data_IF_065848895959
#
_entry.id   IF_065848895959
#
_cell.length_a   1.000
_cell.length_b   1.000
_cell.length_c   1.000
_cell.angle_alpha   90.00
_cell.angle_beta   90.00
_cell.angle_gamma   90.00
#
_symmetry.space_group_name_H-M   'P 1'
#
loop_
_entity.id
_entity.type
_entity.pdbx_description
1 polymer ?
#
# COMPACT_ATOMS: atom_id res chain seq x y z
N UNK A 1 15.53 -12.69 -19.91
CA UNK A 1 14.59 -12.58 -18.99
C UNK A 1 14.01 -11.25 -18.45
N UNK A 2 12.52 -11.12 -18.81
CA UNK A 2 12.27 -10.01 -18.57
C UNK A 2 12.26 -9.18 -17.61
N UNK A 3 12.81 -7.84 -17.78
CA UNK A 3 13.40 -6.68 -16.44
C UNK A 3 11.73 -6.03 -16.43
N UNK A 4 10.71 -6.57 -16.56
CA UNK A 4 9.62 -5.82 -16.34
C UNK A 4 8.75 -6.40 -15.54
N UNK A 5 8.88 -5.66 -14.12
CA UNK A 5 8.22 -5.78 -12.75
C UNK A 5 6.39 -5.89 -13.02
N UNK A 6 5.82 -4.68 -13.69
CA UNK A 6 4.92 -4.68 -13.88
C UNK A 6 4.62 -4.13 -15.23
N UNK A 7 3.24 -4.80 -15.96
CA UNK A 7 2.61 -4.02 -17.21
C UNK A 7 0.74 -3.78 -16.94
N UNK A 8 0.77 -2.70 -17.46
CA UNK A 8 -0.71 -2.44 -17.49
C UNK A 8 -0.94 -1.73 -19.22
N UNK A 9 -1.93 -2.92 -19.84
CA UNK A 9 -2.50 -2.48 -21.12
C UNK A 9 -3.97 -1.78 -21.31
N UNK A 10 -3.91 -0.53 -21.80
CA UNK A 10 -5.32 -0.06 -21.71
C UNK A 10 -6.48 -0.17 -20.52
N UNK A 11 -5.52 -0.07 -19.20
CA UNK A 11 -6.45 0.04 -18.52
C UNK A 11 -7.33 0.56 -18.08
N UNK A 12 -8.69 0.29 -17.86
CA UNK A 12 -9.76 1.47 -16.85
C UNK A 12 -10.39 1.48 -15.61
N UNK A 13 -10.63 2.16 -15.00
CA UNK A 13 -11.00 1.77 -13.55
C UNK A 13 -12.34 2.98 -13.38
N UNK A 14 -13.97 2.03 -13.35
CA UNK A 14 -14.89 2.89 -13.20
C UNK A 14 -15.34 2.30 -11.51
N UNK A 15 -15.86 3.50 -11.17
CA UNK A 15 -16.52 3.44 -10.08
C UNK A 15 -17.74 3.63 -9.70
N UNK A 16 -18.90 2.73 -9.15
CA UNK A 16 -20.47 2.92 -9.14
C UNK A 16 -21.00 4.37 -8.43
N UNK A 17 -21.00 5.60 -9.30
CA UNK A 17 -21.40 7.19 -8.88
C UNK A 17 -22.95 6.89 -7.67
N UNK A 18 -23.40 6.01 -8.67
CA UNK A 18 -25.19 6.03 -8.16
C UNK A 18 -25.92 5.03 -8.32
N UNK A 19 -26.51 4.28 -7.47
CA UNK A 19 -27.34 3.11 -7.09
C UNK A 19 -29.15 3.37 -7.22
N UNK A 20 -29.55 3.43 -8.16
CA UNK A 20 -31.32 3.67 -8.23
C UNK A 20 -31.64 2.56 -6.87
N UNK A 21 -32.92 3.16 -6.64
CA UNK A 21 -34.00 2.66 -5.77
C UNK A 21 -33.97 0.72 -5.71
N UNK A 22 -33.85 0.37 -7.29
CA UNK A 22 -33.55 -0.85 -7.92
C UNK A 22 -32.20 -1.59 -7.62
N UNK A 23 -31.25 -0.58 -7.02
CA UNK A 23 -29.86 -1.00 -6.49
C UNK A 23 -29.09 -1.43 -7.72
N UNK A 24 -29.59 -0.48 -8.93
CA UNK A 24 -28.52 -0.82 -10.89
C UNK A 24 -27.86 0.56 -10.22
N UNK A 25 -26.62 0.51 -10.82
CA UNK A 25 -25.63 1.70 -11.16
C UNK A 25 -26.27 2.35 -12.27
N UNK A 26 -26.71 3.88 -12.31
CA UNK A 26 -26.91 4.67 -13.86
C UNK A 26 -25.73 5.38 -13.73
N UNK A 27 -24.38 5.67 -13.04
CA UNK A 27 -23.61 6.49 -13.71
C UNK A 27 -22.81 5.78 -13.04
N UNK A 28 -21.32 5.59 -13.86
CA UNK A 28 -19.92 5.76 -13.44
C UNK A 28 -19.03 6.16 -13.28
N UNK A 29 -18.37 6.40 -12.13
CA UNK A 29 -17.10 7.63 -12.36
C UNK A 29 -15.85 7.09 -12.84
N UNK A 30 -15.41 7.45 -13.93
CA UNK A 30 -14.29 6.88 -14.42
C UNK A 30 -12.87 7.59 -14.04
N UNK A 31 -12.55 6.68 -12.64
CA UNK A 31 -11.03 6.91 -12.08
C UNK A 31 -9.69 7.11 -12.66
N UNK A 32 -9.91 5.83 -13.72
CA UNK A 32 -8.67 5.98 -14.52
C UNK A 32 -9.73 5.10 -16.03
N UNK A 33 -8.78 5.68 -17.22
CA UNK A 33 -8.97 5.86 -18.24
C UNK A 33 -8.13 5.60 -19.59
N UNK A 34 -7.92 4.27 -19.64
CA UNK A 34 -7.42 3.95 -20.82
C UNK A 34 -5.78 4.13 -20.25
N UNK A 35 -5.16 3.83 -19.44
CA UNK A 35 -3.79 3.44 -19.18
C UNK A 35 -2.42 2.42 -19.58
N UNK A 36 -1.55 2.91 -20.09
CA UNK A 36 -0.61 2.00 -20.52
C UNK A 36 0.28 2.41 -19.99
N UNK A 37 1.07 1.28 -18.88
CA UNK A 37 2.06 1.82 -18.03
C UNK A 37 3.30 0.47 -17.80
N UNK A 38 4.24 0.49 -17.70
CA UNK A 38 5.49 0.02 -17.29
C UNK A 38 6.55 0.18 -16.58
N UNK A 39 6.76 -1.18 -15.44
CA UNK A 39 7.47 -0.83 -14.45
C UNK A 39 8.95 -1.62 -14.44
N UNK A 40 9.91 -1.17 -14.25
CA UNK A 40 10.88 -2.10 -14.64
C UNK A 40 11.82 -2.37 -12.99
N UNK A 41 12.48 -3.24 -12.86
CA UNK A 41 13.22 -3.54 -11.96
C UNK A 41 14.21 -2.19 -11.54
N UNK A 42 14.05 -1.95 -10.62
CA UNK A 42 15.00 -0.85 -9.58
C UNK A 42 15.00 0.74 -11.06
N UNK A 43 13.73 0.82 -11.09
CA UNK A 43 13.38 1.75 -11.70
C UNK A 43 12.45 2.84 -10.54
N UNK A 44 12.36 4.16 -10.85
CA UNK A 44 11.69 5.25 -9.79
C UNK A 44 11.09 5.63 -11.05
N UNK A 45 9.82 5.37 -10.76
CA UNK A 45 8.70 6.32 -11.57
C UNK A 45 7.87 6.90 -10.83
N UNK A 46 8.29 8.75 -11.49
CA UNK A 46 7.65 9.56 -10.51
C UNK A 46 5.85 10.01 -11.38
N UNK A 47 5.04 9.85 -10.56
CA UNK A 47 3.32 10.05 -11.10
C UNK A 47 2.83 11.26 -10.49
N UNK A 48 2.40 12.62 -11.91
CA UNK A 48 2.69 13.85 -11.12
C UNK A 48 1.04 14.27 -11.70
N UNK A 49 0.23 15.22 -11.25
CA UNK A 49 -1.23 15.15 -11.94
C UNK A 49 -1.93 16.30 -10.47
N UNK A 50 -3.04 16.71 -11.20
CA UNK A 50 -4.00 17.89 -10.40
C UNK A 50 -4.63 16.61 -9.27
N UNK A 51 -5.24 17.48 -8.01
CA UNK A 51 -5.92 16.60 -7.21
C UNK A 51 -6.83 15.58 -7.43
N UNK A 52 -7.44 14.69 -7.57
CA UNK A 52 -8.51 13.93 -7.75
C UNK A 52 -8.62 13.07 -9.70
N UNK A 53 -7.25 13.38 -9.89
CA UNK A 53 -6.88 12.84 -11.51
C UNK A 53 -6.62 11.29 -11.36
N UNK A 54 -6.74 10.50 -10.56
CA UNK A 54 -6.71 9.42 -10.33
C UNK A 54 -5.56 8.76 -9.51
N UNK A 55 -4.66 9.66 -9.37
CA UNK A 55 -2.91 9.01 -8.87
C UNK A 55 -3.19 8.12 -7.85
N UNK A 56 -4.09 8.23 -6.67
CA UNK A 56 -4.43 7.47 -5.22
C UNK A 56 -4.94 5.85 -5.78
N UNK A 57 -5.72 6.15 -7.20
CA UNK A 57 -6.05 4.85 -7.59
C UNK A 57 -5.35 3.68 -8.36
N UNK A 58 -4.81 4.71 -9.33
CA UNK A 58 -3.63 3.80 -9.72
C UNK A 58 -2.43 3.08 -8.63
N UNK A 59 -2.47 4.24 -7.78
CA UNK A 59 -1.39 3.14 -6.92
C UNK A 59 -1.99 2.08 -6.15
N UNK A 60 -3.42 1.81 -6.17
CA UNK A 60 -4.17 1.39 -5.20
C UNK A 60 -4.36 0.09 -6.58
N UNK A 61 -4.47 0.37 -7.73
CA UNK A 61 -4.30 -0.82 -8.82
C UNK A 61 -3.09 -1.32 -8.85
N UNK A 62 -1.59 -0.38 -8.70
CA UNK A 62 -0.49 -1.43 -8.93
C UNK A 62 -0.53 -2.16 -7.76
N UNK A 63 -0.68 -2.01 -6.28
CA UNK A 63 -0.68 -2.92 -5.27
C UNK A 63 -1.88 -3.89 -5.29
N UNK A 64 -2.37 -4.01 -6.58
CA UNK A 64 -3.47 -5.25 -6.26
C UNK A 64 -4.81 -5.22 -5.60
N UNK A 65 -4.97 -4.16 -5.54
CA UNK A 65 -5.78 -3.60 -4.30
C UNK A 65 -7.35 -3.87 -4.70
N UNK A 66 -7.01 -3.00 -6.13
CA UNK A 66 -8.37 -3.07 -7.08
C UNK A 66 -7.89 -3.99 -8.18
N UNK A 67 -8.96 -4.09 -9.08
CA UNK A 67 -8.87 -5.03 -10.47
C UNK A 67 -9.39 -4.13 -11.41
N UNK A 68 -8.86 -4.10 -12.52
CA UNK A 68 -9.24 -3.55 -13.74
C UNK A 68 -10.60 -3.35 -13.87
N UNK A 69 -11.52 -2.64 -14.74
CA UNK A 69 -13.00 -2.95 -15.16
C UNK A 69 -12.73 -3.50 -16.78
N UNK A 70 -11.38 -2.75 -17.45
CA UNK A 70 -11.11 -3.16 -18.33
C UNK A 70 -9.81 -2.64 -18.96
N UNK A 71 -9.33 -3.87 -19.62
CA UNK A 71 -7.77 -3.87 -19.93
C UNK A 71 -7.27 -5.17 -19.41
N UNK A 72 -5.34 -5.06 -19.50
CA UNK A 72 -5.01 -5.98 -18.72
C UNK A 72 -4.29 -5.71 -17.27
N UNK A 73 -4.00 -5.99 -16.85
CA UNK A 73 -2.67 -5.71 -15.80
C UNK A 73 -2.02 -7.34 -15.48
N UNK A 74 -0.90 -6.97 -15.62
CA UNK A 74 0.11 -8.31 -15.92
C UNK A 74 1.29 -8.02 -14.71
N UNK A 75 1.56 -8.89 -13.89
CA UNK A 75 2.49 -8.69 -13.25
C UNK A 75 3.88 -10.49 -13.54
N UNK A 76 4.60 -9.56 -13.44
CA UNK A 76 5.97 -10.60 -13.46
C UNK A 76 6.48 -11.10 -12.62
N UNK A 77 6.47 -12.45 -12.27
CA UNK A 77 7.44 -12.99 -11.29
C UNK A 77 6.83 -13.69 -10.25
N UNK A 78 7.21 -14.47 -9.15
CA UNK A 78 6.29 -14.66 -7.92
C UNK A 78 5.93 -13.81 -7.06
N UNK A 79 4.94 -13.84 -6.15
CA UNK A 79 4.31 -12.61 -5.49
C UNK A 79 5.10 -12.26 -4.59
N UNK A 80 5.36 -11.47 -4.75
CA UNK A 80 7.13 -10.41 -4.51
C UNK A 80 5.47 -9.20 -3.65
N UNK A 81 6.09 -9.18 -2.40
CA UNK A 81 5.86 -8.08 -1.12
C UNK A 81 5.89 -6.76 -1.85
N UNK A 82 4.62 -6.16 -2.33
CA UNK A 82 4.64 -4.87 -2.30
C UNK A 82 4.26 -4.24 -1.39
N UNK A 83 4.51 -3.06 -1.10
CA UNK A 83 3.89 -2.18 0.18
C UNK A 83 4.41 -0.58 -0.16
N UNK A 84 3.18 -0.23 0.37
CA UNK A 84 2.54 1.27 0.01
C UNK A 84 2.86 1.99 1.24
N UNK A 85 3.57 3.14 1.36
CA UNK A 85 3.57 4.11 2.41
C UNK A 85 2.41 5.39 1.80
N UNK A 86 1.94 5.42 2.86
CA UNK A 86 0.79 6.61 2.88
C UNK A 86 0.99 7.96 3.22
N UNK A 87 0.93 9.05 2.75
CA UNK A 87 0.86 10.37 2.79
C UNK A 87 0.77 11.23 3.99
N UNK A 88 -0.14 10.04 5.25
CA UNK A 88 -0.10 10.67 6.42
C UNK A 88 -0.43 9.48 6.82
N UNK A 89 0.70 8.78 7.28
CA UNK A 89 1.27 7.89 8.58
C UNK A 89 0.70 7.07 9.65
N UNK A 90 0.17 8.58 10.33
CA UNK A 90 -0.69 8.37 11.60
C UNK A 90 -1.79 7.68 11.03
N UNK A 91 -2.58 8.41 10.10
CA UNK A 91 -3.85 7.71 10.07
C UNK A 91 -3.61 5.92 9.99
N UNK A 92 -3.02 5.46 9.22
CA UNK A 92 -2.64 3.98 8.88
C UNK A 92 -1.88 3.42 9.86
N UNK A 93 -1.76 3.48 10.89
CA UNK A 93 -1.07 3.03 12.26
C UNK A 93 -2.27 2.39 13.43
N UNK A 94 -2.29 1.57 13.78
CA UNK A 94 -3.08 1.59 14.59
C UNK A 94 -2.90 1.94 16.45
N UNK A 95 -3.95 3.57 16.44
CA UNK A 95 -3.62 4.22 17.72
C UNK A 95 -3.45 3.26 18.91
N UNK A 96 -3.70 1.90 19.28
CA UNK A 96 -4.25 1.46 20.08
C UNK A 96 -3.07 0.16 20.37
N UNK A 97 -2.05 0.19 19.30
CA UNK A 97 -0.76 -0.99 19.63
C UNK A 97 0.00 -0.22 19.52
N UNK A 98 1.30 -1.04 20.64
CA UNK A 98 2.39 -0.17 20.74
C UNK A 98 3.40 -0.26 19.48
N UNK A 99 4.53 0.53 19.03
CA UNK A 99 4.80 0.45 18.25
C UNK A 99 5.56 -1.30 17.77
N UNK A 100 6.25 -1.71 18.86
CA UNK A 100 6.96 -2.88 18.21
C UNK A 100 5.85 -3.96 18.00
N UNK A 101 4.48 -3.99 17.92
CA UNK A 101 3.60 -4.76 17.60
C UNK A 101 3.11 -4.38 16.61
N UNK A 102 2.76 -2.69 16.04
CA UNK A 102 3.06 -2.41 14.56
C UNK A 102 3.81 -3.02 13.44
N UNK A 103 4.83 -2.83 13.87
CA UNK A 103 6.30 -3.11 12.99
C UNK A 103 6.36 -4.35 13.18
N UNK A 104 5.69 -5.10 13.41
CA UNK A 104 5.63 -6.94 13.55
C UNK A 104 3.95 -7.53 13.40
N UNK A 105 3.43 -6.78 12.61
CA UNK A 105 2.13 -7.20 12.61
C UNK A 105 1.80 -8.06 11.60
N UNK A 106 2.60 -7.87 10.58
CA UNK A 106 2.27 -9.28 9.64
C UNK A 106 2.97 -10.49 9.72
N UNK A 107 3.96 -10.42 10.81
CA UNK A 107 4.32 -11.85 11.00
C UNK A 107 3.36 -12.31 11.76
N UNK A 108 2.60 -12.02 13.09
CA UNK A 108 1.81 -12.39 13.92
C UNK A 108 0.49 -12.86 13.22
N UNK A 109 -0.05 -12.07 12.24
CA UNK A 109 -1.19 -12.58 11.29
C UNK A 109 -0.73 -13.61 10.10
N UNK A 110 0.31 -13.76 10.43
CA UNK A 110 1.00 -15.04 9.32
C UNK A 110 0.90 -15.74 10.21
N UNK A 111 0.91 -16.18 11.38
CA UNK A 111 1.65 -16.89 12.56
C UNK A 111 2.67 -17.16 12.44
N UNK A 112 3.56 -16.95 12.35
CA UNK A 112 5.01 -17.71 11.60
C UNK A 112 6.22 -17.01 12.92
N UNK A 113 5.43 -16.44 14.00
CA UNK A 113 6.69 -15.99 15.21
C UNK A 113 5.97 -16.07 16.60
N UNK A 114 6.82 -16.26 17.64
CA UNK A 114 6.41 -16.21 18.73
C UNK A 114 6.65 -14.61 18.85
N UNK A 115 6.07 -14.05 20.48
CA UNK A 115 5.86 -12.39 20.60
C UNK A 115 7.31 -12.70 20.80
N UNK A 116 8.39 -13.39 21.54
CA UNK A 116 9.77 -12.86 21.81
C UNK A 116 10.40 -12.85 20.33
N UNK A 117 10.47 -13.41 19.50
CA UNK A 117 11.32 -13.68 18.27
C UNK A 117 10.50 -12.04 17.57
N UNK A 118 9.35 -11.92 17.34
CA UNK A 118 8.45 -10.61 17.15
C UNK A 118 8.89 -9.53 17.92
N UNK A 119 9.30 -9.72 19.25
CA UNK A 119 9.91 -8.24 20.04
C UNK A 119 11.21 -8.35 19.48
N UNK A 120 12.27 -9.13 19.22
CA UNK A 120 13.79 -9.00 19.10
C UNK A 120 14.06 -8.51 17.47
N UNK A 121 12.65 -8.74 16.58
CA UNK A 121 13.21 -8.09 15.59
C UNK A 121 12.57 -6.67 15.39
N UNK A 122 11.24 -6.22 16.20
CA UNK A 122 11.04 -5.60 16.21
C UNK A 122 12.70 -4.26 16.87
N UNK A 123 13.34 -4.70 18.02
CA UNK A 123 14.40 -3.54 18.56
C UNK A 123 15.32 -3.51 17.45
N UNK A 124 15.67 -4.81 16.49
CA UNK A 124 16.72 -5.09 15.27
C UNK A 124 16.51 -3.81 14.53
N UNK A 125 15.24 -3.56 14.15
CA UNK A 125 14.56 -2.55 12.91
C UNK A 125 14.75 -1.44 13.77
N UNK A 126 14.27 -1.49 14.75
CA UNK A 126 14.14 -0.08 15.39
C UNK A 126 15.52 1.12 15.41
N UNK A 127 16.69 0.05 15.90
CA UNK A 127 18.24 0.53 15.88
C UNK A 127 18.49 0.85 14.08
N UNK A 128 17.95 0.20 12.68
CA UNK A 128 18.48 0.20 12.03
C UNK A 128 17.73 1.67 11.56
N UNK A 129 16.57 2.00 11.94
CA UNK A 129 16.23 3.24 11.42
C UNK A 129 16.10 4.35 12.57
N UNK A 130 17.21 4.18 13.52
CA UNK A 130 17.59 5.18 14.24
C UNK A 130 16.62 5.55 15.65
N UNK A 131 15.36 4.09 15.66
CA UNK A 131 14.55 4.97 16.91
C UNK A 131 15.31 3.71 17.94
N UNK A 132 15.09 4.59 19.29
CA UNK A 132 16.05 3.79 20.41
C UNK A 132 14.74 2.41 20.98
N UNK A 133 15.16 1.31 20.81
CA UNK A 133 14.52 0.29 21.62
C UNK A 133 13.17 0.21 23.02
N UNK A 134 13.96 1.42 23.43
CA UNK A 134 12.88 1.93 25.00
C UNK A 134 11.83 2.42 24.53
N UNK A 135 11.38 2.71 22.96
CA UNK A 135 10.39 3.59 22.68
C UNK A 135 9.70 2.66 22.21
N UNK A 136 9.93 1.61 21.76
CA UNK A 136 9.23 0.28 21.07
C UNK A 136 7.69 0.41 21.92
N UNK A 137 7.56 0.09 23.05
CA UNK A 137 6.21 -0.02 24.33
C UNK A 137 5.71 1.48 23.62
N UNK A 138 6.17 2.24 23.50
CA UNK A 138 5.03 3.09 23.23
C UNK A 138 3.81 3.27 22.37
N UNK A 139 3.01 4.21 22.43
CA UNK A 139 2.36 4.15 21.12
C UNK A 139 2.11 5.51 20.21
N UNK A 140 2.13 5.16 18.96
CA UNK A 140 2.11 5.73 18.11
C UNK A 140 1.96 7.11 17.99
N UNK A 141 1.07 7.74 18.91
CA UNK A 141 1.22 9.65 19.15
C UNK A 141 1.85 9.80 20.18
N UNK A 142 2.93 9.32 20.67
CA UNK A 142 4.04 9.74 21.23
C UNK A 142 5.29 10.02 20.47
N UNK A 143 5.37 9.56 19.30
CA UNK A 143 6.50 10.04 18.28
C UNK A 143 6.01 11.14 17.82
N UNK A 144 7.07 11.60 17.57
CA UNK A 144 7.15 13.38 16.90
C UNK A 144 6.86 12.66 15.46
N UNK A 145 6.64 13.64 14.55
CA UNK A 145 6.22 13.80 13.04
C UNK A 145 7.42 12.73 12.12
N UNK A 146 8.45 13.49 12.62
CA UNK A 146 9.70 12.56 11.90
C UNK A 146 10.05 11.38 12.39
N UNK A 147 9.66 10.84 13.07
CA UNK A 147 9.95 9.51 14.02
C UNK A 147 8.78 8.49 13.25
N UNK A 148 7.73 8.73 12.60
CA UNK A 148 6.74 8.38 12.38
C UNK A 148 6.97 7.52 10.86
#
# INVERSE_FOLDING_TARGET
>A
MSDTLLTLRDVHINFPARKNWLGKSTEHVHAINGIDLQIRRGETLGIVGESGCGKSTLAQLLMGMLQPSHGQYIRSGSQRIMQMVFQDPLSSLNPRLPVWRIITESLWIAKRSSEQQRRALAEELAVQVGIRPEYLDRLPHAFSGGQR
#
